data_IF_827610032695
#
_entry.id   IF_827610032695
#
_cell.length_a   1.000
_cell.length_b   1.000
_cell.length_c   1.000
_cell.angle_alpha   90.00
_cell.angle_beta   90.00
_cell.angle_gamma   90.00
#
_symmetry.space_group_name_H-M   'P 1'
#
loop_
_entity.id
_entity.type
_entity.pdbx_description
1 polymer ?
#
# COMPACT_ATOMS: atom_id res chain seq x y z
N UNK A 1 -4.19 3.29 -22.15
CA UNK A 1 -3.79 2.16 -21.38
C UNK A 1 -2.76 1.11 -22.82
N UNK A 2 -1.59 0.88 -22.60
CA UNK A 2 -0.61 0.19 -23.05
C UNK A 2 -1.39 -1.42 -22.96
N UNK A 3 -1.71 -2.25 -23.42
CA UNK A 3 -2.20 -3.49 -23.36
C UNK A 3 -1.04 -4.73 -23.44
N UNK A 4 -0.64 -5.40 -22.60
CA UNK A 4 0.69 -6.09 -22.40
C UNK A 4 0.36 -7.63 -22.15
N UNK A 5 1.30 -8.44 -22.41
CA UNK A 5 1.36 -9.87 -22.24
C UNK A 5 2.68 -10.32 -21.24
N UNK A 6 1.74 -10.87 -19.77
CA UNK A 6 2.81 -11.13 -19.23
C UNK A 6 3.41 -12.38 -19.91
N UNK A 7 4.06 -12.75 -18.68
CA UNK A 7 4.97 -14.20 -18.88
C UNK A 7 4.14 -15.24 -18.60
N UNK A 8 2.93 -15.53 -17.91
CA UNK A 8 2.11 -16.51 -18.00
C UNK A 8 0.70 -16.50 -18.93
N UNK A 9 1.19 -15.49 -19.70
CA UNK A 9 -0.03 -15.46 -21.03
C UNK A 9 -1.54 -14.56 -20.39
N UNK A 10 -1.21 -14.22 -19.22
CA UNK A 10 -2.31 -13.11 -18.55
C UNK A 10 -1.91 -11.49 -19.57
N UNK A 11 -3.53 -10.79 -19.52
CA UNK A 11 -3.47 -9.61 -20.15
C UNK A 11 -3.12 -8.94 -18.93
N UNK A 12 -2.17 -7.49 -18.95
CA UNK A 12 -2.03 -6.60 -18.36
C UNK A 12 -2.15 -5.43 -19.08
N UNK A 13 -3.00 -4.29 -18.51
CA UNK A 13 -3.34 -2.95 -18.79
C UNK A 13 -2.42 -1.76 -18.17
N UNK A 14 -1.20 -1.76 -18.74
CA UNK A 14 -0.32 -0.26 -18.58
C UNK A 14 -0.60 0.85 -18.78
N UNK A 15 -0.66 2.01 -17.78
CA UNK A 15 -1.07 3.09 -17.98
C UNK A 15 -0.88 4.33 -16.56
N UNK A 16 -0.49 5.07 -17.09
CA UNK A 16 -0.23 5.73 -15.51
C UNK A 16 0.84 5.10 -14.65
N UNK A 17 1.57 6.07 -13.68
CA UNK A 17 2.78 5.37 -13.17
C UNK A 17 2.96 6.27 -11.59
N UNK A 18 1.83 7.50 -10.97
CA UNK A 18 2.14 8.34 -10.51
C UNK A 18 2.77 7.80 -8.96
N UNK A 19 4.27 8.85 -8.96
CA UNK A 19 4.98 8.30 -7.18
C UNK A 19 3.72 8.31 -6.38
N UNK A 20 3.91 6.95 -5.43
CA UNK A 20 3.20 6.47 -4.54
C UNK A 20 3.39 7.37 -3.39
N UNK A 21 3.96 8.08 -3.04
CA UNK A 21 4.13 9.14 -2.03
C UNK A 21 3.49 10.45 -1.84
N UNK A 22 3.76 10.85 -2.73
CA UNK A 22 2.89 12.55 -3.25
C UNK A 22 1.90 12.12 -4.44
N UNK A 23 1.36 11.20 -4.75
CA UNK A 23 0.44 10.85 -5.09
C UNK A 23 -0.08 9.51 -4.87
N UNK A 24 -1.46 8.99 -5.35
CA UNK A 24 -2.16 7.78 -5.03
C UNK A 24 -1.36 6.46 -5.68
N UNK A 25 -0.52 6.65 -6.04
CA UNK A 25 0.85 5.77 -6.55
C UNK A 25 -0.07 4.36 -6.89
N UNK A 26 -0.89 4.42 -7.87
CA UNK A 26 -1.65 3.29 -8.69
C UNK A 26 -1.87 3.51 -10.27
N UNK A 27 -2.36 2.62 -10.69
CA UNK A 27 -2.85 2.55 -12.03
C UNK A 27 -3.84 3.46 -12.42
N UNK A 28 -3.92 3.63 -13.28
CA UNK A 28 -4.96 4.79 -14.36
C UNK A 28 -6.27 3.98 -14.10
N UNK A 29 -7.57 5.18 -13.65
CA UNK A 29 -8.74 4.68 -13.61
C UNK A 29 -9.38 4.15 -15.02
N UNK A 30 -8.89 5.05 -16.24
CA UNK A 30 -9.09 4.68 -17.49
C UNK A 30 -8.99 3.27 -17.57
N UNK A 31 -7.74 2.85 -17.54
CA UNK A 31 -7.11 0.88 -17.54
C UNK A 31 -7.90 0.43 -16.45
N UNK A 32 -8.42 0.68 -14.97
CA UNK A 32 -9.07 -0.18 -14.19
C UNK A 32 -10.58 -0.48 -14.72
N UNK A 33 -11.05 0.85 -14.98
CA UNK A 33 -12.31 0.70 -16.24
C UNK A 33 -12.91 0.14 -17.20
N UNK A 34 -11.39 -0.25 -18.23
CA UNK A 34 -11.34 -1.01 -19.23
C UNK A 34 -11.05 -2.38 -18.73
N UNK A 35 -10.42 -2.72 -18.25
CA UNK A 35 -10.06 -3.92 -17.74
C UNK A 35 -11.18 -4.57 -16.72
N UNK A 36 -11.94 -3.86 -15.76
CA UNK A 36 -13.42 -4.26 -15.65
C UNK A 36 -14.64 -4.49 -16.29
N UNK A 37 -14.24 -4.14 -17.75
CA UNK A 37 -14.97 -4.54 -18.82
C UNK A 37 -14.38 -5.64 -19.58
N UNK A 38 -13.61 -5.82 -19.30
CA UNK A 38 -13.16 -7.16 -20.08
C UNK A 38 -12.92 -8.37 -19.51
N UNK A 39 -12.47 -8.49 -18.17
CA UNK A 39 -12.23 -9.42 -17.52
C UNK A 39 -13.62 -9.58 -16.00
N UNK A 40 -13.70 -10.60 -15.90
CA UNK A 40 -14.10 -11.75 -14.40
C UNK A 40 -13.70 -11.15 -12.98
N UNK A 41 -12.26 -11.06 -12.92
CA UNK A 41 -11.54 -10.56 -12.09
C UNK A 41 -10.53 -9.46 -12.71
N UNK A 42 -10.45 -8.39 -11.79
CA UNK A 42 -9.13 -7.51 -12.04
C UNK A 42 -8.55 -7.28 -11.10
N UNK A 43 -7.26 -6.86 -10.96
CA UNK A 43 -6.43 -7.45 -10.10
C UNK A 43 -5.33 -5.76 -10.06
N UNK A 44 -5.62 -4.80 -9.43
CA UNK A 44 -4.67 -3.67 -9.44
C UNK A 44 -4.09 -3.72 -8.23
N UNK A 45 -2.77 -2.79 -8.64
CA UNK A 45 -1.76 -2.25 -6.92
C UNK A 45 -1.99 -1.01 -6.58
N UNK A 46 -1.57 -1.14 -5.52
CA UNK A 46 -1.49 -0.08 -4.66
C UNK A 46 -0.15 0.33 -3.86
N UNK A 47 0.71 1.18 -4.13
CA UNK A 47 2.20 1.33 -4.06
C UNK A 47 2.56 1.58 -2.36
N UNK A 48 3.34 0.93 -2.24
CA UNK A 48 4.44 0.99 -0.45
C UNK A 48 3.26 0.42 -0.05
N UNK A 49 3.21 0.97 1.65
CA UNK A 49 2.50 0.07 2.51
C UNK A 49 1.16 0.50 2.69
N UNK A 50 0.74 -0.77 2.84
CA UNK A 50 -1.53 -0.23 3.33
C UNK A 50 -1.74 1.13 3.66
N UNK A 51 -0.49 1.44 4.71
CA UNK A 51 -1.03 2.96 5.07
C UNK A 51 -0.81 3.85 4.36
N UNK A 52 0.12 3.87 3.13
CA UNK A 52 0.35 4.96 2.50
C UNK A 52 -0.53 4.67 1.09
N UNK A 53 -0.31 3.05 0.48
CA UNK A 53 -0.97 3.01 -1.12
C UNK A 53 -2.90 2.91 -0.97
N UNK A 54 -2.47 2.01 -0.06
CA UNK A 54 -3.74 1.31 -0.22
C UNK A 54 -5.13 2.30 0.95
N UNK A 55 -4.62 2.84 1.59
CA UNK A 55 -5.49 4.50 1.70
C UNK A 55 -5.98 5.31 0.63
N UNK A 56 -4.73 5.85 -0.08
CA UNK A 56 -4.92 6.61 -1.37
C UNK A 56 -5.35 6.23 -2.50
N UNK A 57 -5.60 4.89 -2.64
CA UNK A 57 -6.58 3.95 -3.44
C UNK A 57 -7.90 4.15 -3.01
N UNK A 58 -8.21 3.75 -1.46
CA UNK A 58 -9.70 3.50 -1.38
C UNK A 58 -10.26 5.18 -1.15
N UNK A 59 -9.42 5.98 -0.80
CA UNK A 59 -9.96 7.24 -0.23
C UNK A 59 -9.79 7.89 -1.51
N UNK A 60 -9.08 8.30 -1.97
CA UNK A 60 -8.44 9.14 -3.52
C UNK A 60 -9.23 8.01 -4.36
N UNK A 61 -8.45 7.59 -5.53
CA UNK A 61 -8.74 6.29 -6.85
C UNK A 61 -10.16 5.84 -6.75
N UNK A 62 -10.62 5.28 -5.39
CA UNK A 62 -11.64 4.72 -5.36
C UNK A 62 -13.02 5.88 -5.45
N UNK A 63 -12.76 6.98 -4.23
CA UNK A 63 -13.76 7.66 -4.30
C UNK A 63 -13.87 8.59 -5.58
N UNK A 64 -12.76 8.80 -6.50
CA UNK A 64 -12.87 9.55 -7.87
C UNK A 64 -13.82 9.08 -9.26
N UNK A 65 -13.34 7.37 -8.83
CA UNK A 65 -14.07 7.01 -9.84
C UNK A 65 -14.88 6.13 -9.50
N UNK A 66 -15.75 6.05 -8.52
CA UNK A 66 -17.09 5.46 -8.32
C UNK A 66 -16.91 3.48 -8.20
N UNK A 67 -15.50 3.21 -7.42
CA UNK A 67 -15.27 2.28 -7.19
C UNK A 67 -15.40 1.58 -6.07
N UNK A 68 -15.28 0.18 -6.21
CA UNK A 68 -16.05 -0.50 -4.76
C UNK A 68 -14.82 -1.77 -4.84
N UNK A 69 -13.50 -1.98 -4.26
CA UNK A 69 -12.94 -3.38 -4.02
C UNK A 69 -14.10 -4.60 -3.32
N UNK A 70 -13.86 -6.00 -4.18
CA UNK A 70 -14.36 -6.50 -3.46
C UNK A 70 -13.30 -7.29 -2.56
N UNK A 71 -12.18 -7.09 -2.73
CA UNK A 71 -11.25 -7.66 -1.68
C UNK A 71 -10.25 -7.19 -1.32
N UNK A 72 -8.92 -7.29 -0.33
CA UNK A 72 -7.90 -6.72 -0.43
C UNK A 72 -6.80 -7.51 -0.55
N UNK A 73 -5.46 -8.29 -0.77
CA UNK A 73 -4.42 -8.57 -0.78
C UNK A 73 -3.26 -8.13 -0.13
N UNK A 74 -3.24 -8.44 1.38
CA UNK A 74 -2.21 -7.64 1.89
C UNK A 74 -0.59 -8.75 1.86
N UNK A 75 0.19 -8.38 1.35
CA UNK A 75 1.05 -8.82 1.23
C UNK A 75 1.85 -8.50 2.46
N UNK A 76 2.57 -9.37 3.00
CA UNK A 76 4.04 -9.32 4.36
C UNK A 76 4.80 -10.53 3.90
N UNK A 77 5.98 -10.21 4.35
CA UNK A 77 7.00 -10.77 4.44
C UNK A 77 7.90 -10.97 5.70
N UNK A 78 7.77 -12.51 5.89
CA UNK A 78 8.69 -12.72 7.17
C UNK A 78 10.12 -11.81 7.68
N UNK A 79 10.85 -11.38 6.77
CA UNK A 79 11.73 -10.41 7.15
C UNK A 79 11.42 -9.08 7.05
N UNK A 80 10.26 -8.37 6.81
CA UNK A 80 9.37 -7.27 6.78
C UNK A 80 8.98 -6.58 8.78
N UNK A 81 8.49 -8.15 8.67
CA UNK A 81 7.78 -8.64 10.31
C UNK A 81 9.29 -8.73 11.03
N UNK A 82 10.33 -9.66 10.96
CA UNK A 82 11.54 -9.46 11.70
C UNK A 82 11.89 -8.07 11.82
N UNK A 83 11.73 -7.14 10.94
CA UNK A 83 12.45 -5.80 10.87
C UNK A 83 11.62 -5.44 11.63
N UNK A 84 10.28 -5.11 11.51
CA UNK A 84 9.33 -4.38 12.39
C UNK A 84 9.36 -5.11 14.08
N UNK A 85 10.38 -6.36 14.25
CA UNK A 85 10.51 -7.34 15.13
C UNK A 85 11.85 -6.48 15.90
N UNK A 86 12.45 -5.53 15.43
CA UNK A 86 13.54 -4.90 15.82
C UNK A 86 15.15 -5.82 15.40
N UNK A 87 14.76 -6.87 14.40
CA UNK A 87 16.14 -7.48 13.69
C UNK A 87 16.63 -6.08 12.94
N UNK A 88 17.79 -5.86 12.72
CA UNK A 88 18.88 -4.99 11.92
C UNK A 88 18.13 -6.01 10.12
N UNK A 89 18.29 -4.56 9.31
CA UNK A 89 18.03 -5.13 8.19
C UNK A 89 18.91 -6.26 7.41
N UNK A 90 19.85 -6.13 7.59
CA UNK A 90 20.68 -6.82 6.92
C UNK A 90 20.89 -8.71 7.76
N UNK A 91 20.26 -9.09 8.87
CA UNK A 91 19.81 -9.94 9.80
C UNK A 91 18.65 -10.97 9.20
N UNK A 92 17.63 -10.19 8.56
CA UNK A 92 16.41 -10.58 8.73
C UNK A 92 16.29 -11.59 8.21
N UNK A 93 17.36 -12.24 6.96
CA UNK A 93 17.13 -13.59 6.37
C UNK A 93 17.68 -14.59 7.28
N UNK A 94 17.87 -14.74 8.49
CA UNK A 94 18.00 -15.92 9.49
C UNK A 94 16.97 -15.89 10.28
N UNK A 95 16.52 -17.01 10.27
CA UNK A 95 15.76 -17.47 11.24
C UNK A 95 15.35 -16.47 12.66
N UNK A 96 14.39 -16.04 13.37
CA UNK A 96 14.21 -15.78 14.26
C UNK A 96 12.49 -15.07 14.68
N UNK A 97 11.85 -16.71 15.18
CA UNK A 97 10.84 -16.52 15.63
C UNK A 97 10.20 -15.81 16.78
N UNK A 98 11.31 -15.19 17.37
CA UNK A 98 10.92 -13.94 18.58
C UNK A 98 10.64 -12.97 17.96
N UNK A 99 11.51 -12.25 17.32
CA UNK A 99 11.37 -11.03 16.72
C UNK A 99 9.93 -10.94 15.51
N UNK A 100 10.38 -12.44 14.83
CA UNK A 100 8.67 -12.26 13.89
C UNK A 100 7.42 -11.84 15.15
N UNK A 101 6.99 -13.11 16.36
CA UNK A 101 5.95 -12.34 16.78
C UNK A 101 6.01 -10.77 17.48
N UNK A 102 7.04 -10.37 17.59
CA UNK A 102 7.48 -9.42 18.40
C UNK A 102 6.57 -7.82 17.35
N UNK A 103 7.19 -8.36 15.21
CA UNK A 103 6.59 -7.67 14.78
C UNK A 103 5.59 -8.30 13.95
N UNK A 104 4.74 -9.00 14.23
CA UNK A 104 3.45 -8.90 14.47
C UNK A 104 2.27 -8.18 14.74
N UNK A 105 2.55 -7.02 15.45
CA UNK A 105 1.80 -6.05 15.94
C UNK A 105 1.83 -5.06 14.70
N UNK A 106 2.96 -5.19 13.58
CA UNK A 106 2.76 -4.38 12.22
C UNK A 106 1.73 -4.68 11.83
N UNK A 107 2.02 -6.21 11.31
CA UNK A 107 0.45 -6.72 10.46
C UNK A 107 -0.51 -7.13 10.77
N UNK A 108 -0.74 -6.86 11.89
CA UNK A 108 -2.31 -6.65 12.74
C UNK A 108 -2.67 -5.04 12.47
N UNK A 109 -1.82 -4.01 12.64
CA UNK A 109 -2.41 -2.90 12.63
C UNK A 109 -2.99 -3.03 11.03
N UNK A 110 -2.11 -2.90 9.67
CA UNK A 110 -2.34 -3.21 8.41
C UNK A 110 -3.51 -3.69 8.47
N UNK A 111 -3.62 -5.36 9.05
CA UNK A 111 -5.25 -6.01 8.44
C UNK A 111 -6.03 -5.26 9.42
N UNK A 112 -6.13 -4.56 10.31
CA UNK A 112 -7.42 -3.60 11.00
C UNK A 112 -7.93 -2.44 9.79
N UNK A 113 -6.19 -1.64 9.53
CA UNK A 113 -6.81 -0.39 8.95
C UNK A 113 -6.98 -1.06 7.04
N UNK A 114 -6.61 -2.02 6.77
CA UNK A 114 -8.06 -2.64 5.67
C UNK A 114 -9.23 -3.06 6.23
N UNK A 115 -9.42 -3.49 7.25
CA UNK A 115 -11.00 -3.89 7.63
C UNK A 115 -11.65 -2.59 7.68
N UNK A 116 -10.89 -1.44 8.11
CA UNK A 116 -11.58 -0.41 8.41
C UNK A 116 -12.51 0.34 7.18
N UNK A 117 -12.27 0.04 5.87
CA UNK A 117 -13.04 -0.06 4.97
C UNK A 117 -13.83 -0.79 4.76
N UNK A 118 -14.30 -1.98 5.31
CA UNK A 118 -15.77 -2.50 5.05
C UNK A 118 -15.08 -4.18 3.80
N UNK A 119 -13.83 -4.05 3.80
CA UNK A 119 -13.56 -4.96 2.57
C UNK A 119 -13.03 -6.52 3.07
N UNK A 120 -13.06 -6.92 2.73
CA UNK A 120 -12.51 -8.55 3.38
C UNK A 120 -10.85 -8.91 2.62
N UNK A 121 -10.28 -9.14 3.46
CA UNK A 121 -8.83 -9.27 3.55
C UNK A 121 -8.08 -10.62 3.48
N UNK A 122 -7.40 -10.34 2.32
CA UNK A 122 -6.71 -12.39 2.61
C UNK A 122 -4.93 -11.72 2.69
N UNK A 123 -4.30 -11.78 3.67
CA UNK A 123 -2.86 -11.71 3.78
C UNK A 123 -2.07 -13.01 3.10
N UNK A 124 -1.24 -12.36 1.70
CA UNK A 124 -0.10 -12.71 1.48
C UNK A 124 1.01 -13.29 1.88
N UNK A 125 1.49 -13.97 2.23
CA UNK A 125 2.77 -13.85 2.63
C UNK A 125 3.43 -14.44 1.17
N UNK A 126 4.38 -13.84 1.09
CA UNK A 126 5.57 -13.30 -0.05
C UNK A 126 6.91 -14.61 0.39
N UNK A 127 6.93 -15.82 -0.11
CA UNK A 127 7.90 -16.49 0.86
C UNK A 127 9.64 -16.45 0.28
N UNK A 128 10.17 -16.18 0.97
CA UNK A 128 11.37 -16.58 0.53
C UNK A 128 12.44 -17.53 1.15
N UNK A 129 13.26 -18.51 0.49
CA UNK A 129 13.97 -19.80 0.58
C UNK A 129 14.53 -19.79 2.20
N UNK A 130 14.65 -18.39 2.76
CA UNK A 130 15.45 -18.44 4.26
C UNK A 130 13.77 -18.71 5.04
N UNK A 131 13.18 -18.18 4.94
CA UNK A 131 11.91 -18.34 5.84
C UNK A 131 11.43 -19.91 6.42
N UNK A 132 12.07 -19.77 7.41
CA UNK A 132 11.60 -21.31 8.16
C UNK A 132 10.19 -22.03 8.73
N UNK A 133 9.54 -23.07 8.18
CA UNK A 133 8.32 -23.82 8.79
C UNK A 133 7.78 -23.03 9.90
N UNK A 134 8.79 -22.76 10.75
CA UNK A 134 8.55 -22.48 12.34
C UNK A 134 7.66 -21.13 12.26
N UNK A 135 8.68 -20.07 11.32
CA UNK A 135 8.50 -19.04 11.13
C UNK A 135 6.77 -18.64 10.24
N UNK A 136 6.78 -19.30 9.35
CA UNK A 136 5.42 -19.80 8.28
C UNK A 136 4.45 -19.87 9.23
N UNK A 137 4.45 -20.81 9.99
CA UNK A 137 3.23 -21.45 10.93
C UNK A 137 2.97 -20.72 11.89
N UNK A 138 3.96 -19.41 12.75
CA UNK A 138 3.79 -18.29 13.52
C UNK A 138 2.22 -17.52 12.80
N UNK A 139 2.74 -16.71 11.60
CA UNK A 139 2.13 -16.47 10.87
C UNK A 139 0.58 -16.90 10.43
N UNK A 140 0.59 -18.20 10.03
CA UNK A 140 -0.74 -18.78 9.55
C UNK A 140 -1.17 -18.97 10.94
N UNK A 141 -0.96 -19.16 12.25
CA UNK A 141 -1.81 -18.83 13.54
C UNK A 141 -2.47 -17.61 13.86
N UNK A 142 -1.38 -16.43 13.24
CA UNK A 142 -2.03 -15.27 13.58
C UNK A 142 -2.95 -14.58 12.74
N UNK A 143 -3.05 -15.25 11.31
CA UNK A 143 -4.25 -15.27 10.39
C UNK A 143 -5.56 -15.90 10.80
N UNK A 144 -5.17 -17.21 11.19
CA UNK A 144 -6.33 -17.63 12.05
C UNK A 144 -7.20 -17.57 13.25
N UNK A 145 -6.52 -16.63 13.96
CA UNK A 145 -6.63 -15.74 15.32
C UNK A 145 -7.11 -14.40 14.87
N UNK A 146 -7.02 -14.03 13.56
CA UNK A 146 -7.19 -12.25 13.56
C UNK A 146 -8.68 -12.19 12.57
N UNK A 147 -9.06 -14.22 11.80
CA UNK A 147 -10.06 -13.92 11.61
C UNK A 147 -9.91 -13.84 9.86
N UNK A 148 -8.71 -13.41 9.66
CA UNK A 148 -8.38 -13.09 8.12
C UNK A 148 -8.19 -14.34 7.54
N UNK A 149 -8.16 -14.57 6.08
CA UNK A 149 -7.31 -15.67 5.54
C UNK A 149 -6.40 -15.31 4.94
N UNK A 150 -5.17 -16.80 4.80
CA UNK A 150 -4.13 -16.68 4.57
C UNK A 150 -3.41 -17.74 3.38
N UNK A 151 -2.59 -16.74 2.61
CA UNK A 151 -1.91 -17.74 1.64
C UNK A 151 -0.58 -17.37 1.59
N UNK A 152 0.18 -18.57 0.84
CA UNK A 152 1.28 -18.76 0.94
C UNK A 152 1.51 -17.81 -0.65
N UNK A 153 2.78 -17.19 -0.85
CA UNK A 153 2.47 -16.50 -2.61
C UNK A 153 4.14 -17.40 -2.71
N UNK A 154 4.72 -18.22 -3.56
CA UNK A 154 5.97 -18.51 -4.20
C UNK A 154 6.30 -18.75 -5.71
N UNK A 155 4.95 -17.20 -6.20
CA UNK A 155 4.81 -17.05 -7.45
C UNK A 155 6.64 -16.56 -7.92
N UNK A 156 7.45 -16.43 -7.11
CA UNK A 156 9.00 -15.75 -7.71
C UNK A 156 9.70 -17.35 -8.13
N UNK A 157 9.50 -18.56 -7.26
CA UNK A 157 10.32 -19.65 -7.65
C UNK A 157 9.26 -20.91 -8.46
N UNK A 158 8.06 -20.26 -8.79
CA UNK A 158 7.18 -21.66 -9.44
C UNK A 158 6.22 -20.65 -10.27
N UNK A 159 6.52 -19.61 -10.43
CA UNK A 159 5.30 -19.12 -11.35
C UNK A 159 4.00 -19.30 -11.10
N UNK A 160 3.26 -19.08 -11.83
CA UNK A 160 1.56 -19.52 -11.89
C UNK A 160 1.28 -20.15 -10.79
N UNK A 161 2.16 -21.04 -10.92
CA UNK A 161 1.54 -22.55 -10.32
C UNK A 161 1.66 -21.99 -8.49
N UNK A 162 2.78 -21.21 -8.38
CA UNK A 162 3.09 -20.92 -6.98
C UNK A 162 1.85 -19.83 -6.36
N UNK A 163 1.29 -19.27 -7.31
CA UNK A 163 0.48 -18.35 -6.63
C UNK A 163 -1.49 -18.96 -6.94
N UNK A 164 -1.74 -20.23 -6.82
CA UNK A 164 -2.88 -20.96 -7.11
C UNK A 164 -3.82 -21.05 -5.79
N UNK A 165 -2.84 -21.21 -5.11
CA UNK A 165 -3.76 -21.17 -3.33
C UNK A 165 -4.00 -19.67 -3.09
N UNK A 166 -3.21 -18.71 -2.99
CA UNK A 166 -3.71 -17.43 -3.03
C UNK A 166 -4.95 -17.13 -4.08
N UNK A 167 -4.61 -17.50 -5.20
CA UNK A 167 -5.61 -16.93 -6.31
C UNK A 167 -7.37 -17.81 -5.21
N UNK A 168 -7.13 -18.97 -5.20
CA UNK A 168 -8.34 -19.50 -4.51
C UNK A 168 -8.57 -18.86 -3.04
N UNK A 169 -8.05 -18.17 -2.73
CA UNK A 169 -8.50 -17.35 -1.35
C UNK A 169 -8.71 -15.86 -1.64
N UNK A 170 -8.18 -15.60 -3.10
CA UNK A 170 -9.01 -14.72 -3.30
C UNK A 170 -10.50 -14.23 -3.96
N UNK A 171 -10.40 -15.37 -4.93
CA UNK A 171 -11.73 -15.42 -5.62
C UNK A 171 -12.73 -16.20 -4.04
N UNK A 172 -12.63 -16.53 -3.29
CA UNK A 172 -13.18 -16.94 -2.34
C UNK A 172 -13.99 -15.66 -1.37
N UNK A 173 -12.88 -15.04 -1.11
CA UNK A 173 -12.85 -13.45 -0.45
C UNK A 173 -13.79 -12.47 -1.59
N UNK A 174 -13.77 -12.44 -2.77
CA UNK A 174 -14.44 -11.91 -3.62
C UNK A 174 -16.14 -12.25 -3.28
N UNK A 175 -16.33 -13.41 -3.21
CA UNK A 175 -17.75 -14.30 -3.09
C UNK A 175 -18.78 -13.55 -2.12
N UNK A 176 -17.96 -12.98 -0.65
CA UNK A 176 -18.09 -12.62 0.41
C UNK A 176 -18.43 -10.77 0.06
N UNK A 177 -19.81 -10.49 0.97
CA UNK A 177 -20.20 -9.26 1.13
C UNK A 177 -19.19 -8.21 0.99
N UNK A 178 -18.92 -7.45 -0.01
CA UNK A 178 -17.88 -6.12 0.67
C UNK A 178 -18.92 -5.16 0.77
N UNK A 179 -19.03 -4.17 2.30
CA UNK A 179 -19.36 -3.26 3.12
C UNK A 179 -17.85 -2.07 2.62
N UNK A 180 -18.01 -1.91 1.33
CA UNK A 180 -16.98 -0.92 1.08
C UNK A 180 -17.19 0.55 1.41
N UNK A 181 -16.74 1.04 2.20
CA UNK A 181 -16.46 2.47 2.80
C UNK A 181 -15.69 3.18 2.86
N UNK A 182 -15.62 4.82 2.13
CA UNK A 182 -14.36 5.47 3.06
C UNK A 182 -14.07 5.84 3.82
N UNK A 183 -12.80 6.88 3.99
CA UNK A 183 -12.60 6.64 5.74
C UNK A 183 -13.13 8.04 6.05
N UNK A 184 -13.44 8.97 5.55
CA UNK A 184 -14.08 10.53 5.76
C UNK A 184 -14.93 11.13 4.82
N UNK A 185 -15.91 11.83 5.18
CA UNK A 185 -16.56 12.60 3.85
C UNK A 185 -15.35 14.03 3.96
N UNK A 186 -15.53 14.53 2.30
CA UNK A 186 -14.91 15.37 1.79
C UNK A 186 -15.42 16.72 1.94
N UNK A 187 -16.10 16.58 2.68
CA UNK A 187 -17.49 18.12 3.06
C UNK A 187 -16.36 18.76 4.18
N UNK A 188 -15.80 17.74 5.06
CA UNK A 188 -15.25 17.68 6.17
C UNK A 188 -14.03 19.06 6.20
N UNK A 189 -13.63 19.96 7.06
CA UNK A 189 -12.39 20.69 6.59
C UNK A 189 -11.26 20.17 6.63
N UNK A 190 -10.00 20.63 6.02
CA UNK A 190 -8.81 19.96 5.62
C UNK A 190 -8.10 19.43 6.83
N UNK A 191 -8.36 19.92 8.14
CA UNK A 191 -7.63 19.75 9.29
C UNK A 191 -8.49 18.24 9.81
N UNK A 192 -9.32 18.16 9.38
CA UNK A 192 -10.65 16.86 10.36
C UNK A 192 -9.92 16.16 9.23
N UNK A 193 -10.15 15.73 8.05
CA UNK A 193 -9.49 14.76 6.98
C UNK A 193 -8.29 14.62 7.22
N UNK A 194 -7.77 15.39 7.57
CA UNK A 194 -5.89 14.94 7.95
C UNK A 194 -5.90 14.08 9.38
N UNK A 195 -6.74 14.99 10.00
CA UNK A 195 -6.98 13.56 11.48
C UNK A 195 -7.37 12.81 11.58
N UNK A 196 -8.81 12.55 10.82
CA UNK A 196 -9.05 10.74 10.51
C UNK A 196 -8.05 10.15 9.74
N UNK A 197 -7.14 10.55 8.91
CA UNK A 197 -6.20 9.74 8.08
C UNK A 197 -5.30 9.30 9.66
N UNK A 198 -4.80 10.62 10.27
CA UNK A 198 -3.49 10.48 10.96
C UNK A 198 -4.16 8.98 12.35
N UNK A 199 -5.31 9.69 13.20
CA UNK A 199 -5.92 8.58 13.60
C UNK A 199 -6.12 7.59 13.49
N UNK A 200 -6.88 7.31 12.26
CA UNK A 200 -7.79 5.79 12.17
C UNK A 200 -6.62 4.99 11.71
N UNK A 201 -5.40 5.47 10.53
CA UNK A 201 -4.51 4.51 10.03
C UNK A 201 -3.32 4.38 10.70
N UNK A 202 -2.83 5.80 11.03
CA UNK A 202 -1.66 6.10 11.63
C UNK A 202 -1.73 5.61 12.69
N UNK A 203 -2.52 5.63 13.55
CA UNK A 203 -2.36 5.79 15.23
C UNK A 203 -1.85 6.79 16.04
N UNK A 204 -1.56 7.85 14.96
CA UNK A 204 -1.37 9.16 15.63
C UNK A 204 -2.50 9.83 16.81
N UNK A 205 -2.21 10.06 18.17
CA UNK A 205 -2.97 10.97 19.01
C UNK A 205 -2.84 12.10 18.88
N UNK A 206 -2.60 13.32 17.87
CA UNK A 206 -2.77 14.02 17.39
C UNK A 206 -1.77 14.58 16.16
N UNK A 207 -2.36 15.65 15.68
CA UNK A 207 -1.69 16.39 14.34
C UNK A 207 -0.98 17.92 14.46
N UNK A 208 0.10 18.36 14.79
CA UNK A 208 0.87 19.36 14.79
C UNK A 208 1.11 20.27 13.44
N UNK A 209 0.57 21.46 12.60
CA UNK A 209 0.93 22.18 11.68
C UNK A 209 1.71 23.37 12.16
N UNK A 210 2.88 23.50 10.92
CA UNK A 210 3.51 24.38 10.47
C UNK A 210 2.67 25.85 10.28
N UNK A 211 3.41 26.75 10.61
CA UNK A 211 3.03 28.30 10.27
C UNK A 211 2.10 28.28 8.88
N UNK A 212 3.72 27.65 7.98
CA UNK A 212 3.55 27.44 6.34
C UNK A 212 2.26 26.30 5.92
N UNK A 213 2.12 25.74 6.90
CA UNK A 213 1.27 24.45 6.69
C UNK A 213 -0.37 24.73 6.89
N UNK A 214 -0.70 25.69 7.62
CA UNK A 214 -1.82 26.89 8.37
C UNK A 214 -2.29 27.67 7.18
N UNK A 215 -0.86 28.94 7.16
CA UNK A 215 -1.48 29.45 5.59
C UNK A 215 -2.02 29.06 4.64
N UNK A 216 -1.31 27.66 3.78
CA UNK A 216 -2.08 27.04 2.71
C UNK A 216 -3.27 26.85 3.18
N UNK A 217 -3.61 25.98 4.12
CA UNK A 217 -5.21 25.33 4.21
C UNK A 217 -5.93 26.76 4.35
N UNK A 218 -5.36 27.99 4.92
CA UNK A 218 -6.95 28.96 4.92
C UNK A 218 -7.00 29.24 3.40
N UNK A 219 -5.42 29.27 2.22
CA UNK A 219 -5.51 29.95 0.98
C UNK A 219 -6.35 28.60 -0.37
N UNK A 220 -6.02 27.34 0.78
CA UNK A 220 -7.34 26.16 -0.21
C UNK A 220 -8.49 26.60 0.07
N UNK A 221 -9.15 27.00 1.84
CA UNK A 221 -10.78 27.37 1.44
C UNK A 221 -10.72 28.28 1.16
N UNK A 222 -10.00 29.40 0.72
CA UNK A 222 -10.79 30.65 0.20
C UNK A 222 -10.47 30.53 -1.21
N UNK A 223 -10.01 29.52 -1.87
CA UNK A 223 -9.88 29.13 -3.31
C UNK A 223 -11.15 28.24 -3.43
N UNK A 224 -11.80 27.77 -2.23
CA UNK A 224 -13.48 26.54 -2.64
C UNK A 224 -12.89 25.52 -2.51
N UNK A 225 -11.60 25.20 -2.47
CA UNK A 225 -11.17 23.92 -2.85
C UNK A 225 -11.05 22.88 -1.49
N UNK A 226 -11.76 22.88 -0.97
CA UNK A 226 -11.77 22.32 0.73
C UNK A 226 -12.52 20.78 0.54
N UNK A 227 -12.68 20.81 -0.39
CA UNK A 227 -13.44 19.39 -0.74
C UNK A 227 -12.64 18.48 -1.39
N UNK A 228 -11.44 18.87 -1.45
CA UNK A 228 -10.68 17.69 -2.04
C UNK A 228 -9.96 16.74 -1.61
N UNK A 229 -9.75 15.54 -1.58
CA UNK A 229 -9.32 14.33 -1.02
C UNK A 229 -8.03 14.75 -0.29
N UNK A 230 -7.31 13.85 1.04
CA UNK A 230 -5.86 14.55 1.18
C UNK A 230 -5.35 13.04 0.66
N UNK A 231 -4.25 13.50 0.60
CA UNK A 231 -2.61 12.49 0.03
C UNK A 231 -1.54 12.90 1.08
N UNK A 232 -1.48 12.19 2.18
CA UNK A 232 -0.33 11.97 3.05
C UNK A 232 0.93 11.40 2.44
N UNK A 233 2.05 12.33 2.24
CA UNK A 233 3.31 12.04 1.96
C UNK A 233 4.05 11.63 3.39
N UNK A 234 4.43 10.88 3.98
CA UNK A 234 5.31 10.38 5.15
C UNK A 234 6.35 9.25 4.80
N UNK A 235 6.97 9.21 5.45
CA UNK A 235 8.20 7.97 5.24
C UNK A 235 7.20 6.44 5.28
N UNK A 236 8.21 5.70 4.64
CA UNK A 236 7.30 4.23 4.06
C UNK A 236 7.93 3.45 5.03
N UNK A 237 8.84 3.64 6.07
CA UNK A 237 9.71 2.89 6.64
C UNK A 237 8.16 2.62 8.13
N UNK A 238 7.57 3.31 8.63
CA UNK A 238 6.98 3.29 9.73
C UNK A 238 5.67 3.70 9.46
N UNK A 239 4.51 3.39 10.17
CA UNK A 239 3.44 3.96 10.46
C UNK A 239 3.12 5.36 11.05
N UNK A 240 4.37 6.22 11.47
CA UNK A 240 4.29 7.97 12.14
C UNK A 240 5.03 8.25 10.99
N UNK A 241 6.02 9.33 11.46
CA UNK A 241 6.47 10.01 10.56
C UNK A 241 7.82 10.21 10.96
N UNK A 242 7.94 9.51 11.88
CA UNK A 242 8.91 9.09 12.30
C UNK A 242 9.76 7.31 11.66
N UNK A 243 10.62 7.78 10.53
CA UNK A 243 11.40 6.18 10.41
C UNK A 243 12.43 5.31 11.41
N UNK A 244 12.32 5.74 12.77
CA UNK A 244 12.90 4.97 13.71
C UNK A 244 12.01 4.29 14.62
N UNK A 245 10.63 4.58 14.56
CA UNK A 245 9.43 4.17 14.86
C UNK A 245 9.22 3.02 14.29
N UNK A 246 9.87 1.65 15.03
CA UNK A 246 9.30 0.22 13.68
C UNK A 246 8.10 -0.28 14.78
N UNK A 247 7.20 -1.29 14.21
CA UNK A 247 6.00 -2.03 14.43
C UNK A 247 4.94 -1.44 14.17
N UNK A 248 3.86 -0.95 15.61
CA UNK A 248 2.85 -0.27 15.95
C UNK A 248 2.72 1.19 16.67
N UNK A 249 3.41 2.10 16.63
CA UNK A 249 3.72 3.48 16.94
C UNK A 249 2.12 3.75 17.35
N UNK A 250 1.97 4.42 18.15
CA UNK A 250 0.73 4.76 19.02
C UNK A 250 0.69 6.06 19.61
N UNK A 251 -0.22 7.08 19.61
CA UNK A 251 -0.33 8.32 20.38
C UNK A 251 0.51 9.27 20.27
N UNK A 252 1.73 9.21 19.15
CA UNK A 252 2.42 10.21 18.65
C UNK A 252 1.65 11.46 18.00
N UNK A 253 2.70 12.81 17.98
CA UNK A 253 2.02 13.89 16.98
C UNK A 253 2.19 13.71 15.88
N UNK A 254 1.41 13.63 14.99
CA UNK A 254 2.00 13.85 13.46
C UNK A 254 2.30 15.19 12.73
N UNK A 255 3.57 15.56 12.02
CA UNK A 255 3.72 16.67 12.41
C UNK A 255 3.91 17.20 10.46
N UNK A 256 3.13 18.06 10.40
CA UNK A 256 2.79 18.79 8.74
C UNK A 256 3.14 19.56 8.63
N UNK A 257 4.67 19.34 8.45
CA UNK A 257 5.55 20.91 7.52
C UNK A 257 4.99 21.41 6.96
N UNK A 258 4.36 20.74 5.79
CA UNK A 258 4.17 21.79 4.24
C UNK A 258 2.64 21.20 3.48
N UNK A 259 1.73 22.01 2.94
CA UNK A 259 0.71 21.27 2.24
C UNK A 259 0.57 22.05 1.20
N UNK A 260 0.43 21.54 -0.16
CA UNK A 260 0.59 21.58 -1.97
C UNK A 260 -0.76 21.33 -2.40
N UNK A 261 -1.30 21.91 -2.77
CA UNK A 261 -2.69 22.06 -3.43
C UNK A 261 -2.35 21.30 -5.00
N UNK A 262 -2.47 20.34 -4.94
CA UNK A 262 -2.62 19.46 -6.87
C UNK A 262 -3.98 19.78 -7.36
N UNK A 263 -4.63 21.06 -7.67
CA UNK A 263 -5.75 21.46 -8.19
C UNK A 263 -6.06 20.52 -9.52
N UNK A 264 -4.84 19.81 -10.54
CA UNK A 264 -5.09 19.54 -11.56
C UNK A 264 -5.28 18.04 -11.26
N UNK A 265 -4.93 17.65 -10.56
CA UNK A 265 -4.74 15.93 -9.96
C UNK A 265 -5.96 15.39 -8.75
N UNK A 266 -6.71 16.76 -8.46
CA UNK A 266 -8.22 16.83 -7.63
C UNK A 266 -7.82 16.31 -6.05
N UNK A 267 -6.17 16.48 -5.27
CA UNK A 267 -6.06 16.45 -4.09
C UNK A 267 -5.56 17.66 -3.71
N UNK A 268 -5.11 17.50 -1.89
CA UNK A 268 -4.57 17.95 -1.46
C UNK A 268 -3.25 17.09 -0.87
N UNK A 269 -2.04 17.77 -1.43
CA UNK A 269 -0.81 17.04 -0.73
C UNK A 269 -0.08 16.99 0.60
N UNK A 270 -0.32 16.33 1.50
CA UNK A 270 0.20 16.85 3.12
C UNK A 270 1.92 16.32 3.17
N UNK A 271 2.81 16.86 3.57
CA UNK A 271 3.90 16.47 3.86
C UNK A 271 4.03 16.87 4.92
N UNK A 272 4.65 15.44 5.81
CA UNK A 272 4.94 15.41 7.32
C UNK A 272 6.45 15.41 7.68
N UNK A 273 7.18 15.84 6.61
CA UNK A 273 8.74 16.24 7.01
C UNK A 273 9.48 15.76 5.48
N UNK A 274 10.57 16.05 6.06
CA UNK A 274 11.70 15.67 5.09
C UNK A 274 11.47 14.48 4.00
N UNK A 275 10.93 14.60 3.02
CA UNK A 275 10.20 13.41 2.57
C UNK A 275 11.13 13.05 0.40
N UNK A 276 11.12 11.78 0.32
CA UNK A 276 11.64 11.27 -0.76
C UNK A 276 10.14 12.05 -2.24
N UNK A 277 10.17 12.76 -2.71
CA UNK A 277 8.98 13.31 -3.45
C UNK A 277 9.23 12.48 -4.87
N UNK A 278 10.79 12.02 -5.40
CA UNK A 278 10.70 11.45 -6.55
C UNK A 278 11.57 10.08 -6.14
N UNK A 279 11.67 8.96 -6.63
CA UNK A 279 12.48 8.26 -6.97
C UNK A 279 13.56 8.49 -7.30
N UNK A 280 14.49 7.80 -6.50
CA UNK A 280 15.89 8.07 -6.82
C UNK A 280 16.47 7.66 -8.26
N UNK A 281 16.27 8.12 -9.81
CA UNK A 281 16.89 6.86 -10.80
C UNK A 281 18.90 6.98 -10.62
N UNK A 282 19.08 5.84 -10.98
CA UNK A 282 20.70 5.65 -10.65
C UNK A 282 21.35 6.39 -12.40
N UNK A 283 22.14 7.16 -12.53
CA UNK A 283 22.95 7.61 -13.76
C UNK A 283 22.98 6.47 -14.33
N UNK A 284 23.18 5.37 -14.14
CA UNK A 284 23.23 4.39 -15.20
C UNK A 284 21.45 2.96 -15.02
N UNK A 285 20.70 3.27 -16.12
CA UNK A 285 19.80 2.84 -15.93
C UNK A 285 19.70 1.33 -16.21
N UNK A 286 19.30 0.23 -15.39
CA UNK A 286 18.81 -1.20 -15.58
C UNK A 286 18.69 -1.67 -16.74
N UNK A 287 17.40 -0.62 -17.87
CA UNK A 287 17.67 -0.68 -18.70
C UNK A 287 18.30 -0.78 -19.86
N UNK A 288 19.33 -0.44 -20.13
CA UNK A 288 20.94 -0.08 -20.58
C UNK A 288 21.33 -1.96 -20.30
N UNK A 289 20.85 -2.98 -19.68
CA UNK A 289 21.25 -3.98 -19.32
C UNK A 289 20.45 -5.08 -19.87
N UNK A 290 19.07 -4.75 -19.75
CA UNK A 290 18.12 -5.45 -20.11
C UNK A 290 18.15 -5.98 -21.44
N UNK A 291 18.09 -6.71 -22.12
CA UNK A 291 17.62 -7.10 -23.37
C UNK A 291 16.89 -8.93 -23.71
N UNK A 292 16.39 -8.66 -24.78
CA UNK A 292 15.25 -9.88 -25.18
C UNK A 292 16.18 -10.97 -26.72
N UNK A 293 17.09 -11.76 -26.29
CA UNK A 293 17.25 -12.68 -27.47
C UNK A 293 16.47 -12.57 -28.78
N UNK A 294 17.06 -13.37 -29.54
CA UNK A 294 16.20 -13.97 -30.97
C UNK A 294 15.25 -15.08 -30.26
N UNK A 295 15.67 -15.92 -29.36
CA UNK A 295 14.52 -16.81 -28.36
C UNK A 295 13.54 -16.12 -27.48
N UNK A 296 13.91 -14.90 -27.51
CA UNK A 296 12.55 -14.60 -26.18
C UNK A 296 13.17 -14.67 -24.93
N UNK A 297 14.79 -15.22 -24.94
CA UNK A 297 14.82 -14.98 -23.66
C UNK A 297 15.32 -13.62 -22.80
N UNK A 298 15.46 -13.42 -21.67
CA UNK A 298 15.23 -11.87 -21.09
C UNK A 298 16.61 -11.98 -20.85
N UNK A 299 17.43 -11.20 -20.48
CA UNK A 299 18.67 -10.91 -19.83
C UNK A 299 18.96 -9.74 -18.90
N UNK A 300 19.79 -9.66 -18.19
CA UNK A 300 19.65 -7.95 -17.15
C UNK A 300 19.32 -7.59 -16.69
N UNK A 301 18.11 -8.71 -16.42
CA UNK A 301 16.99 -8.46 -15.32
C UNK A 301 17.62 -8.14 -13.74
N UNK A 302 18.62 -9.43 -13.57
CA UNK A 302 19.32 -9.61 -12.08
C UNK A 302 20.75 -9.41 -12.26
#
# INVERSE_FOLDING_TARGET
PNLVQTLENTPALMHGGPFANIAHGCNSVRATKLALKLADYVITEAGFGSDLGAEKFMDIKCRCAGLAPSAVVLVATVRALKYNGGVPKAETARPDEAALRRGLVNLAAHVENMQKYGVPVVVAINRFETDSDGELQILSDFCAHTGCRFALSEVFAHGGDGGKALAEAVVEACAEPSDFHVLYDTALPVKEKIAAIATRIYGAGAVAYSAAADKMIAEIEALGKSDLPICIAKTQYSLSDDPSRLGRPSGFTLNVKEIRLSAGAGFIVVLTGDIMTMPGLPKAPAAYKIDVDADGRISGLF
#
